data_IF_506461951895
#
_entry.id   IF_506461951895
#
_cell.length_a   1.000
_cell.length_b   1.000
_cell.length_c   1.000
_cell.angle_alpha   90.00
_cell.angle_beta   90.00
_cell.angle_gamma   90.00
#
_symmetry.space_group_name_H-M   'P 1'
#
loop_
_entity.id
_entity.type
_entity.pdbx_description
1 polymer ?
#
# COMPACT_ATOMS: atom_id res chain seq x y z
N UNK A 1 4.31 -10.42 0.53
CA UNK A 1 4.63 -9.06 -0.36
C UNK A 1 3.71 -8.20 -0.26
N UNK A 2 3.75 -7.06 0.46
CA UNK A 2 3.31 -6.38 0.84
C UNK A 2 3.97 -4.94 1.02
N UNK A 3 3.03 -3.69 1.14
CA UNK A 3 3.75 -2.02 1.61
C UNK A 3 3.14 -1.84 3.09
N UNK A 4 4.39 -1.55 3.24
CA UNK A 4 3.64 -0.75 5.02
C UNK A 4 3.20 0.47 4.92
N UNK A 5 2.12 1.05 5.45
CA UNK A 5 1.70 2.24 5.18
C UNK A 5 1.14 3.03 6.43
N UNK A 6 1.51 4.07 6.74
CA UNK A 6 1.76 4.70 7.90
C UNK A 6 0.17 5.76 7.74
N UNK A 7 -0.84 5.73 8.69
CA UNK A 7 -2.06 6.42 8.49
C UNK A 7 -1.36 8.40 9.44
N UNK A 8 -1.39 8.81 8.48
CA UNK A 8 -1.00 10.73 8.83
C UNK A 8 -1.88 10.69 9.77
N UNK A 9 -2.64 10.63 10.30
CA UNK A 9 -3.64 11.23 11.69
C UNK A 9 -3.00 11.28 12.65
N UNK A 10 -3.03 9.75 12.69
CA UNK A 10 -2.64 8.85 14.01
C UNK A 10 -1.43 7.97 14.19
N UNK A 11 -0.80 7.88 13.27
CA UNK A 11 0.68 7.47 12.78
C UNK A 11 0.48 5.87 13.46
N UNK A 12 -0.87 5.19 12.84
CA UNK A 12 -0.60 3.55 13.07
C UNK A 12 -0.28 3.24 12.05
N UNK A 13 0.47 2.03 11.84
CA UNK A 13 0.98 1.28 10.74
C UNK A 13 0.13 0.02 10.28
N UNK A 14 0.21 -0.26 9.12
CA UNK A 14 -0.65 -1.55 8.44
C UNK A 14 0.03 -1.83 7.23
N UNK A 15 -0.35 -2.75 6.79
CA UNK A 15 0.19 -3.53 5.45
C UNK A 15 -1.08 -3.69 4.74
N UNK A 16 -0.23 -2.76 3.14
CA UNK A 16 -1.48 -3.50 2.04
C UNK A 16 -0.76 -4.77 1.74
N UNK A 17 -1.32 -5.41 1.30
CA UNK A 17 -0.86 -6.61 -0.04
C UNK A 17 -1.35 -5.96 -1.19
N UNK A 18 0.12 -6.44 -2.17
CA UNK A 18 0.56 -5.99 -3.48
C UNK A 18 -0.58 -6.78 -4.42
N UNK A 19 -0.60 -8.05 -4.35
CA UNK A 19 -1.62 -8.64 -4.91
C UNK A 19 -3.23 -8.26 -4.75
N UNK A 20 -3.79 -7.71 -3.83
CA UNK A 20 -5.05 -6.89 -3.41
C UNK A 20 -4.97 -5.66 -3.74
N UNK A 21 -4.05 -5.08 -4.47
CA UNK A 21 -3.88 -3.74 -5.37
C UNK A 21 -4.53 -4.22 -6.39
N UNK A 22 -5.70 -3.74 -7.08
CA UNK A 22 -6.46 -4.34 -8.17
C UNK A 22 -6.67 -3.72 -9.41
N UNK A 23 -5.96 -2.33 -9.67
CA UNK A 23 -6.25 -1.78 -10.42
C UNK A 23 -5.42 -2.10 -11.69
N UNK A 24 -4.23 -2.68 -11.25
CA UNK A 24 -3.00 -3.10 -12.15
C UNK A 24 -2.50 -4.07 -11.91
N UNK A 25 -1.41 -4.21 -12.29
CA UNK A 25 -0.20 -5.73 -11.90
C UNK A 25 0.87 -5.02 -11.39
N UNK A 26 1.04 -5.12 -10.02
CA UNK A 26 2.51 -4.20 -9.59
C UNK A 26 3.38 -5.17 -9.49
N UNK A 27 5.09 -5.05 -10.24
CA UNK A 27 6.30 -5.44 -9.81
C UNK A 27 6.83 -4.45 -9.15
N UNK A 28 8.02 -5.25 -8.11
CA UNK A 28 8.81 -4.07 -7.26
C UNK A 28 10.32 -3.93 -7.76
N UNK A 29 10.45 -2.85 -8.20
CA UNK A 29 11.71 -1.92 -8.85
C UNK A 29 12.61 -1.84 -7.51
N UNK A 30 13.53 -3.11 -7.70
CA UNK A 30 14.79 -2.70 -6.31
C UNK A 30 15.70 -1.34 -6.78
N UNK A 31 16.05 -1.09 -7.87
CA UNK A 31 16.70 0.04 -7.95
C UNK A 31 16.10 1.26 -7.67
N UNK A 32 14.76 1.75 -7.56
CA UNK A 32 14.29 2.65 -7.55
C UNK A 32 13.37 2.39 -6.81
N UNK A 33 13.33 1.24 -5.92
CA UNK A 33 12.55 0.94 -4.71
C UNK A 33 11.07 1.52 -4.80
N UNK A 34 10.61 1.08 -5.87
CA UNK A 34 9.50 1.52 -6.54
C UNK A 34 8.45 0.87 -6.76
N UNK A 35 6.94 0.45 -6.59
CA UNK A 35 6.54 -0.86 -7.76
C UNK A 35 5.73 0.05 -8.54
N UNK A 36 5.66 -0.99 -9.77
CA UNK A 36 5.35 -0.36 -11.20
C UNK A 36 4.29 -1.10 -11.72
N UNK A 37 3.16 -0.03 -11.94
CA UNK A 37 2.28 -1.20 -12.61
C UNK A 37 2.66 -1.51 -14.23
N UNK A 38 2.30 -2.74 -14.64
CA UNK A 38 2.12 -3.62 -15.64
C UNK A 38 2.04 -3.01 -17.00
N UNK A 39 0.54 -2.27 -16.59
CA UNK A 39 -0.61 -2.04 -17.84
C UNK A 39 -0.79 -0.48 -17.61
N UNK A 40 -0.87 0.23 -16.49
CA UNK A 40 -0.58 1.69 -16.72
C UNK A 40 0.12 2.25 -16.50
N UNK A 41 1.61 2.30 -16.07
CA UNK A 41 2.84 2.04 -15.99
C UNK A 41 3.02 3.57 -14.45
N UNK A 42 1.53 3.10 -14.02
CA UNK A 42 1.62 3.72 -12.64
C UNK A 42 2.82 3.20 -11.60
N UNK A 43 3.08 4.50 -10.65
CA UNK A 43 4.42 3.98 -10.10
C UNK A 43 3.55 4.52 -8.18
N UNK A 44 4.50 3.80 -7.27
CA UNK A 44 4.16 3.63 -5.95
C UNK A 44 5.03 3.95 -5.98
N UNK A 45 5.87 5.00 -4.65
CA UNK A 45 7.12 5.30 -4.09
C UNK A 45 6.83 5.61 -2.93
N UNK A 46 7.72 5.53 -2.08
CA UNK A 46 8.30 6.15 -0.73
C UNK A 46 7.80 7.55 -0.57
N UNK A 47 6.79 7.60 0.67
CA UNK A 47 6.15 8.78 1.10
C UNK A 47 5.00 9.13 -0.03
N UNK A 48 4.68 8.34 -1.07
CA UNK A 48 3.58 8.57 -1.53
C UNK A 48 2.07 8.46 -1.03
N UNK A 49 1.47 9.38 -0.71
CA UNK A 49 0.37 9.61 -0.49
C UNK A 49 -0.60 8.30 -0.48
N UNK A 50 -1.62 7.69 -0.36
CA UNK A 50 -2.40 6.82 -0.41
C UNK A 50 -4.10 6.56 -0.47
N UNK A 51 -5.18 6.51 -0.24
CA UNK A 51 -6.16 6.01 0.17
C UNK A 51 -6.33 4.46 0.73
N UNK A 52 -6.53 4.10 1.69
CA UNK A 52 -6.74 2.69 2.42
C UNK A 52 -7.72 2.57 2.88
N UNK A 53 -8.31 1.58 3.29
CA UNK A 53 -9.58 1.04 3.97
C UNK A 53 -9.29 0.13 4.75
N UNK A 54 -9.24 0.00 6.58
CA UNK A 54 -9.14 -0.48 7.21
C UNK A 54 -9.37 -2.12 6.75
N UNK A 55 -9.42 -3.17 6.75
CA UNK A 55 -9.68 -4.85 6.12
C UNK A 55 -10.40 -5.32 7.42
N UNK A 56 -8.97 -5.37 8.33
CA UNK A 56 -8.71 -6.20 9.02
C UNK A 56 -7.79 -5.31 10.50
N UNK A 57 -7.95 -5.72 11.52
CA UNK A 57 -7.32 -5.25 12.82
C UNK A 57 -7.28 -6.67 13.90
N UNK A 58 -6.20 -6.76 14.18
CA UNK A 58 -5.52 -8.11 14.83
C UNK A 58 -5.25 -7.03 16.42
N UNK A 59 -6.09 -6.84 17.21
CA UNK A 59 -5.40 -6.42 17.93
C UNK A 59 -4.29 -7.13 19.32
N UNK A 60 -4.37 -8.23 19.21
CA UNK A 60 -3.21 -8.45 20.10
C UNK A 60 -2.30 -8.62 19.21
N UNK A 61 -2.01 -8.95 18.42
CA UNK A 61 -0.64 -8.49 17.55
C UNK A 61 -0.63 -7.27 16.86
N UNK A 62 -1.32 -6.16 17.30
CA UNK A 62 -1.28 -4.59 17.27
C UNK A 62 -1.06 -4.68 15.53
N UNK A 63 -1.75 -5.28 14.87
CA UNK A 63 -1.33 -4.84 13.69
C UNK A 63 -2.54 -4.80 12.50
N UNK A 64 -2.55 -3.60 11.68
CA UNK A 64 -3.41 -3.41 10.77
C UNK A 64 -3.40 -4.21 9.32
N UNK A 65 -4.32 -4.67 8.66
CA UNK A 65 -4.31 -4.81 7.21
C UNK A 65 -5.42 -3.91 6.52
N UNK A 66 -4.51 -2.92 5.27
CA UNK A 66 -5.72 -2.46 4.69
C UNK A 66 -5.65 -2.63 3.29
N UNK A 67 -6.96 -2.33 2.68
CA UNK A 67 -7.33 -2.32 0.97
C UNK A 67 -6.74 -1.54 0.90
N UNK A 68 -6.35 -1.13 -0.16
CA UNK A 68 -5.61 -0.30 -1.52
C UNK A 68 -7.31 0.41 -1.93
N UNK A 69 -7.24 1.54 -1.70
CA UNK A 69 -8.65 2.27 -2.50
C UNK A 69 -7.72 3.51 -3.63
N UNK A 70 -6.83 4.08 -3.48
CA UNK A 70 -6.22 4.89 -4.76
C UNK A 70 -4.91 5.57 -4.47
N UNK A 71 -4.66 6.47 -5.06
CA UNK A 71 -3.48 7.38 -4.42
C UNK A 71 -4.16 8.90 -4.82
N UNK A 72 -3.96 9.50 -4.17
CA UNK A 72 -4.16 10.98 -3.34
C UNK A 72 -3.02 11.54 -4.13
N UNK A 73 -3.32 11.80 -5.66
CA UNK A 73 -2.86 12.58 -6.64
C UNK A 73 -3.85 12.92 -7.90
#
# INVERSE_FOLDING_TARGET
WGIFVEIIENKCEGMVRIREIKDDYYTFDEKHYTLVGATTKSLLQLGDEIYVKVKNADLVKKQLDFNFIRRNN
#
